data_IF_118751653770
#
_entry.id   IF_118751653770
#
_cell.length_a   1.000
_cell.length_b   1.000
_cell.length_c   1.000
_cell.angle_alpha   90.00
_cell.angle_beta   90.00
_cell.angle_gamma   90.00
#
_symmetry.space_group_name_H-M   'P 1'
#
loop_
_entity.id
_entity.type
_entity.pdbx_description
1 polymer ?
#
# COMPACT_ATOMS: atom_id res chain seq x y z
N UNK A 1 11.52 33.22 -9.43
CA UNK A 1 11.23 33.96 -8.10
C UNK A 1 10.42 33.41 -7.47
N UNK A 2 10.05 31.91 -8.11
CA UNK A 2 8.95 30.91 -7.59
C UNK A 2 9.60 29.82 -7.00
N UNK A 3 10.85 29.40 -7.15
CA UNK A 3 11.41 28.36 -7.27
C UNK A 3 11.84 27.86 -5.64
N UNK A 4 12.41 29.17 -5.07
CA UNK A 4 13.10 29.70 -3.55
C UNK A 4 12.10 29.43 -2.64
N UNK A 5 10.29 29.64 -2.67
CA UNK A 5 9.75 29.32 -2.11
C UNK A 5 9.26 28.06 -1.69
N UNK A 6 9.75 27.11 -2.68
CA UNK A 6 9.14 25.67 -2.59
C UNK A 6 10.46 25.02 -1.45
N UNK A 7 10.85 25.38 -1.63
CA UNK A 7 12.66 24.56 -1.02
C UNK A 7 12.33 25.07 0.48
N UNK A 8 11.92 26.12 0.57
CA UNK A 8 12.08 26.27 2.28
C UNK A 8 10.56 25.60 3.07
N UNK A 9 9.55 25.04 2.24
CA UNK A 9 8.87 24.46 3.04
C UNK A 9 8.95 22.61 3.43
N UNK A 10 10.35 21.90 2.36
CA UNK A 10 10.85 21.11 2.37
C UNK A 10 11.40 20.77 3.53
N UNK A 11 12.68 21.48 4.36
CA UNK A 11 13.34 21.68 5.29
C UNK A 11 12.52 21.85 6.41
N UNK A 12 11.79 22.49 6.72
CA UNK A 12 10.95 22.77 8.10
C UNK A 12 10.19 21.07 8.54
N UNK A 13 9.75 20.25 7.62
CA UNK A 13 8.74 18.87 7.71
C UNK A 13 10.48 17.90 8.35
N UNK A 14 11.58 18.11 8.26
CA UNK A 14 12.58 16.68 8.51
C UNK A 14 13.16 17.36 9.95
N UNK A 15 13.04 18.26 10.20
CA UNK A 15 13.97 18.74 11.44
C UNK A 15 15.67 18.61 11.16
N UNK A 16 16.37 18.58 10.02
CA UNK A 16 17.66 18.74 9.66
C UNK A 16 18.17 19.66 9.22
N UNK A 17 18.93 20.30 10.02
CA UNK A 17 19.06 21.86 9.61
C UNK A 17 20.99 21.68 8.77
N UNK A 18 20.73 21.34 7.47
CA UNK A 18 21.79 21.38 6.95
C UNK A 18 21.62 22.14 6.01
N UNK A 19 23.15 22.54 6.57
CA UNK A 19 23.38 24.31 5.68
C UNK A 19 23.03 24.22 4.07
N UNK A 20 22.57 24.71 3.30
CA UNK A 20 22.31 25.02 2.14
C UNK A 20 23.42 25.00 1.49
N UNK A 21 23.65 24.02 0.56
CA UNK A 21 24.80 24.59 -0.06
C UNK A 21 25.11 25.92 -0.99
N UNK A 22 26.24 25.82 -1.66
CA UNK A 22 26.03 27.48 -2.07
C UNK A 22 26.00 27.07 -3.58
N UNK A 23 25.71 25.53 -4.22
CA UNK A 23 24.96 25.70 -5.82
C UNK A 23 24.28 24.70 -5.59
N UNK A 24 23.48 24.97 -6.61
CA UNK A 24 22.56 23.31 -7.00
C UNK A 24 23.31 22.24 -7.11
N UNK A 25 24.28 21.79 -8.00
CA UNK A 25 25.11 21.32 -8.55
C UNK A 25 25.17 20.23 -7.00
N UNK A 26 26.03 20.83 -6.18
CA UNK A 26 26.55 20.31 -4.76
C UNK A 26 25.22 19.41 -4.32
N UNK A 27 24.36 20.11 -4.10
CA UNK A 27 22.85 19.47 -3.29
C UNK A 27 22.60 18.37 -3.90
N UNK A 28 22.48 18.70 -5.83
CA UNK A 28 21.99 16.86 -6.04
C UNK A 28 23.00 15.43 -5.58
N UNK A 29 24.23 15.71 -5.56
CA UNK A 29 25.12 14.92 -5.90
C UNK A 29 25.28 14.53 -4.15
N UNK A 30 24.99 15.25 -3.35
CA UNK A 30 24.67 15.05 -1.86
C UNK A 30 23.07 14.03 -1.62
N UNK A 31 22.31 14.55 -2.39
CA UNK A 31 20.91 13.70 -2.40
C UNK A 31 21.17 12.51 -3.01
N UNK A 32 22.13 12.34 -4.19
CA UNK A 32 21.85 10.73 -4.75
C UNK A 32 22.81 9.77 -4.13
N UNK A 33 24.13 10.11 -3.34
CA UNK A 33 24.96 9.20 -2.74
C UNK A 33 24.13 9.11 -1.32
N UNK A 34 23.09 9.71 -0.61
CA UNK A 34 22.52 9.32 1.15
C UNK A 34 21.30 8.84 0.36
N UNK A 35 20.52 8.66 -0.75
CA UNK A 35 19.03 7.77 -0.33
C UNK A 35 18.91 7.11 -2.10
N UNK A 36 19.93 6.23 -2.27
CA UNK A 36 20.31 5.54 -3.91
C UNK A 36 18.88 5.06 -4.07
N UNK A 37 18.10 4.65 -2.99
CA UNK A 37 16.67 4.15 -3.22
C UNK A 37 15.64 4.73 -3.07
N UNK A 38 15.59 5.91 -2.07
CA UNK A 38 14.72 6.74 -1.67
C UNK A 38 13.89 7.27 -2.66
N UNK A 39 13.80 7.27 -3.46
CA UNK A 39 12.88 8.21 -4.69
C UNK A 39 11.62 7.37 -4.68
N UNK A 40 11.09 6.01 -3.87
CA UNK A 40 10.07 5.88 -4.15
C UNK A 40 8.82 6.34 -3.17
N UNK A 41 9.56 7.22 -1.74
CA UNK A 41 9.03 7.78 -1.04
C UNK A 41 7.56 8.59 -1.09
N UNK A 42 6.61 8.22 -1.56
CA UNK A 42 5.12 8.55 -1.51
C UNK A 42 4.73 8.81 -0.55
N UNK A 43 4.74 10.69 -0.09
CA UNK A 43 3.70 11.38 0.74
C UNK A 43 2.16 11.95 0.18
N UNK A 44 1.38 11.02 0.86
CA UNK A 44 0.18 11.58 0.69
C UNK A 44 -0.58 12.89 0.09
N UNK A 45 -0.22 13.27 -0.98
CA UNK A 45 -0.66 14.69 -1.46
C UNK A 45 0.26 15.64 -2.25
N UNK A 46 1.14 14.55 -2.18
CA UNK A 46 2.20 15.44 -3.45
C UNK A 46 3.10 14.54 -4.59
N UNK A 47 2.29 14.89 -5.21
CA UNK A 47 3.07 14.30 -6.76
C UNK A 47 4.13 14.89 -6.68
N UNK A 48 5.38 14.38 -6.77
CA UNK A 48 6.73 14.94 -7.01
C UNK A 48 6.76 14.36 -8.77
N UNK A 49 6.32 15.73 -9.49
CA UNK A 49 6.52 15.08 -10.79
C UNK A 49 7.64 15.43 -11.74
N UNK A 50 8.98 15.95 -10.89
CA UNK A 50 10.18 15.87 -11.75
C UNK A 50 11.03 15.53 -11.00
N UNK A 51 10.95 13.96 -11.25
CA UNK A 51 12.54 12.95 -10.69
C UNK A 51 13.12 13.21 -12.25
N UNK A 52 13.86 13.92 -12.09
CA UNK A 52 15.27 14.13 -12.97
C UNK A 52 15.80 12.90 -13.25
N UNK A 53 15.25 12.43 -14.36
CA UNK A 53 15.95 11.03 -14.74
C UNK A 53 17.30 11.91 -16.09
N UNK A 54 18.49 11.11 -15.26
CA UNK A 54 19.52 11.32 -16.45
C UNK A 54 19.10 10.51 -17.73
N UNK A 55 19.47 11.15 -19.02
CA UNK A 55 19.48 11.04 -20.31
C UNK A 55 19.19 9.36 -20.46
N UNK A 56 17.93 9.65 -21.33
CA UNK A 56 17.70 8.11 -21.78
C UNK A 56 18.25 7.04 -22.44
N UNK A 57 18.96 6.55 -21.67
CA UNK A 57 19.49 5.19 -22.18
C UNK A 57 18.94 3.90 -21.34
N UNK A 58 17.92 3.62 -22.15
CA UNK A 58 17.74 2.02 -21.32
C UNK A 58 16.72 2.15 -20.09
N UNK A 59 15.93 2.75 -19.68
CA UNK A 59 15.00 2.56 -18.59
C UNK A 59 14.03 1.60 -19.02
N UNK A 60 14.28 -0.07 -18.06
CA UNK A 60 13.51 -1.25 -18.51
C UNK A 60 11.89 -0.77 -18.22
N UNK A 61 11.11 -1.02 -19.08
CA UNK A 61 9.78 -1.11 -19.27
C UNK A 61 9.42 -0.96 -17.63
N UNK A 62 9.21 -0.57 -16.61
CA UNK A 62 8.30 -0.12 -15.68
C UNK A 62 7.10 -1.58 -15.27
N UNK A 63 7.82 -2.77 -14.63
CA UNK A 63 6.87 -3.97 -15.09
C UNK A 63 5.05 -3.12 -14.29
N UNK A 64 4.31 -3.73 -15.36
CA UNK A 64 2.93 -3.85 -15.09
C UNK A 64 2.80 -4.42 -13.48
N UNK A 65 1.46 -3.79 -12.70
CA UNK A 65 1.73 -3.60 -11.44
C UNK A 65 1.49 -5.36 -11.13
N UNK A 66 2.55 -6.50 -10.59
CA UNK A 66 2.35 -7.17 -10.23
C UNK A 66 1.88 -7.61 -9.08
N UNK A 67 0.79 -8.62 -8.62
CA UNK A 67 0.05 -8.63 -7.55
C UNK A 67 0.21 -10.74 -7.05
N UNK A 68 0.16 -10.61 -5.83
CA UNK A 68 0.20 -12.33 -5.68
C UNK A 68 -1.20 -12.02 -4.78
N UNK A 69 -1.64 -13.41 -4.50
CA UNK A 69 -3.41 -13.61 -3.74
C UNK A 69 -2.72 -13.26 -1.98
N UNK A 70 -3.67 -12.38 -1.44
CA UNK A 70 -3.47 -12.09 0.11
C UNK A 70 -3.16 -13.02 1.39
N UNK A 71 -3.37 -14.03 1.14
CA UNK A 71 -3.83 -16.03 1.49
C UNK A 71 -3.55 -16.90 0.72
N UNK A 72 -2.87 -18.28 1.00
CA UNK A 72 -2.41 -19.07 0.48
C UNK A 72 -3.97 -19.76 -0.21
N UNK A 73 -5.22 -19.81 0.45
CA UNK A 73 -6.16 -19.94 -0.29
C UNK A 73 -7.16 -19.18 -1.01
N UNK A 74 -6.49 -19.12 -2.15
CA UNK A 74 -7.53 -17.90 -2.75
C UNK A 74 -9.13 -18.13 -2.98
N UNK A 75 -9.99 -19.12 -2.01
CA UNK A 75 -11.04 -19.14 -2.32
C UNK A 75 -11.52 -18.28 -1.76
N UNK A 76 -12.63 -17.02 -2.54
CA UNK A 76 -13.21 -16.29 -2.19
C UNK A 76 -14.89 -16.52 -1.46
N UNK A 77 -14.95 -16.61 0.08
CA UNK A 77 -16.14 -16.35 0.75
C UNK A 77 -17.23 -15.70 0.86
N UNK A 78 -16.95 -14.70 0.26
CA UNK A 78 -18.02 -13.37 -0.14
C UNK A 78 -17.68 -12.14 -0.79
N UNK A 79 -18.17 -12.40 -1.90
CA UNK A 79 -17.78 -11.52 -2.64
C UNK A 79 -18.05 -9.63 -2.74
N UNK A 80 -17.18 -8.72 -3.94
CA UNK A 80 -17.44 -7.41 -3.66
C UNK A 80 -18.82 -7.40 -4.22
N UNK A 81 -19.61 -6.30 -2.79
CA UNK A 81 -20.72 -5.28 -3.22
C UNK A 81 -21.70 -5.55 -2.82
N UNK A 82 -22.86 -5.40 -3.39
CA UNK A 82 -24.63 -5.97 -2.69
C UNK A 82 -24.30 -7.39 -2.19
N UNK A 83 -24.07 -7.51 -1.03
CA UNK A 83 -25.19 -8.44 -0.14
C UNK A 83 -26.53 -8.67 1.13
N UNK A 84 -26.84 -10.06 1.45
CA UNK A 84 -27.75 -9.87 2.16
C UNK A 84 -26.47 -10.33 3.56
N UNK A 85 -27.22 -9.61 4.30
CA UNK A 85 -26.22 -8.58 5.77
C UNK A 85 -25.41 -10.35 6.27
N UNK A 86 -24.52 -10.38 6.66
CA UNK A 86 -23.98 -11.85 7.38
C UNK A 86 -24.65 -11.92 8.59
N UNK A 87 -24.33 -9.98 9.60
CA UNK A 87 -24.62 -10.07 10.56
C UNK A 87 -25.34 -8.97 11.00
N UNK A 88 -26.04 -8.71 12.28
CA UNK A 88 -26.59 -7.26 12.70
C UNK A 88 -26.32 -6.41 11.97
N UNK A 89 -24.86 -5.68 12.69
CA UNK A 89 -23.90 -5.10 12.08
C UNK A 89 -23.12 -5.13 11.20
N UNK A 90 -23.40 -5.88 10.54
CA UNK A 90 -22.72 -5.85 9.41
C UNK A 90 -23.19 -5.20 7.85
N UNK A 91 -22.31 -4.91 7.07
CA UNK A 91 -23.17 -4.35 5.77
C UNK A 91 -23.14 -4.97 4.68
N UNK A 92 -24.54 -4.37 4.11
CA UNK A 92 -24.82 -5.17 2.44
C UNK A 92 -23.80 -4.71 1.32
N UNK A 93 -23.42 -3.74 1.73
CA UNK A 93 -22.58 -2.98 0.80
C UNK A 93 -20.88 -3.81 0.63
N UNK A 94 -20.46 -4.62 0.55
CA UNK A 94 -19.39 -4.96 0.67
C UNK A 94 -18.28 -4.29 -0.28
N UNK A 95 -17.15 -3.73 0.57
CA UNK A 95 -15.98 -2.80 0.14
C UNK A 95 -15.27 -3.33 -0.36
N UNK A 96 -15.00 -5.18 -0.06
CA UNK A 96 -13.90 -6.02 -0.34
C UNK A 96 -14.23 -7.02 -0.64
N UNK A 97 -13.46 -8.24 -0.66
CA UNK A 97 -14.15 -9.71 -1.04
C UNK A 97 -13.60 -10.10 0.59
N UNK A 98 -13.84 -11.38 0.89
CA UNK A 98 -14.07 -11.96 2.12
C UNK A 98 -12.87 -13.52 1.99
N UNK A 99 -11.81 -13.92 2.38
CA UNK A 99 -10.94 -14.93 2.22
C UNK A 99 -11.02 -15.69 3.54
N UNK A 100 -11.33 -16.95 3.51
CA UNK A 100 -11.74 -18.01 4.70
C UNK A 100 -10.75 -19.39 4.72
N UNK A 101 -9.02 -18.81 4.76
CA UNK A 101 -8.48 -20.24 4.62
C UNK A 101 -8.37 -20.58 5.95
N UNK A 102 -8.64 -19.91 6.96
CA UNK A 102 -8.70 -20.44 8.83
C UNK A 102 -7.90 -19.27 9.41
N UNK A 103 -8.12 -19.69 10.32
CA UNK A 103 -7.43 -18.64 11.63
C UNK A 103 -6.36 -18.73 12.02
N UNK A 104 -5.32 -18.41 11.67
CA UNK A 104 -3.62 -18.13 12.00
C UNK A 104 -3.63 -18.05 10.43
N UNK A 105 -3.67 -18.66 9.50
CA UNK A 105 -3.35 -18.73 8.55
C UNK A 105 -2.48 -17.44 8.09
N UNK A 106 -1.46 -17.25 7.17
CA UNK A 106 -0.48 -16.53 6.62
C UNK A 106 -1.54 -15.07 6.27
N UNK A 107 -0.98 -13.68 5.97
CA UNK A 107 -1.39 -12.85 5.21
C UNK A 107 -0.63 -12.24 4.99
N UNK A 108 -0.73 -11.78 3.32
CA UNK A 108 0.73 -11.83 2.39
C UNK A 108 0.16 -10.41 1.95
N UNK A 109 1.43 -9.29 1.87
CA UNK A 109 0.75 -8.26 1.17
C UNK A 109 1.18 -8.25 -0.32
N UNK A 110 0.02 -7.77 -0.97
CA UNK A 110 -0.95 -8.12 -2.41
C UNK A 110 0.15 -7.38 -3.33
N UNK A 111 0.63 -6.14 -2.93
CA UNK A 111 1.75 -5.68 -3.55
C UNK A 111 2.93 -4.81 -3.00
N UNK A 112 3.74 -4.58 -3.89
CA UNK A 112 4.82 -4.04 -3.47
C UNK A 112 4.10 -2.71 -3.08
N UNK A 113 4.75 -2.15 -1.70
CA UNK A 113 4.60 -1.21 -1.39
C UNK A 113 4.74 -0.47 0.22
N UNK A 114 3.81 0.61 1.23
CA UNK A 114 4.56 1.21 2.13
C UNK A 114 3.36 1.14 2.83
N UNK A 115 3.45 0.57 3.82
CA UNK A 115 2.44 0.36 5.24
C UNK A 115 2.54 1.91 5.65
N UNK A 116 1.03 2.38 5.43
CA UNK A 116 0.12 4.02 5.79
C UNK A 116 -0.20 4.10 6.55
N UNK A 117 -1.51 2.76 7.43
CA UNK A 117 -1.43 2.09 8.30
C UNK A 117 -1.65 1.23 9.13
N UNK A 118 -1.45 0.96 10.51
CA UNK A 118 -1.42 -0.61 11.16
C UNK A 118 -2.43 -0.03 12.48
N UNK A 119 -3.65 -0.34 12.70
CA UNK A 119 -4.36 -0.09 13.84
C UNK A 119 -5.27 -0.73 14.22
N UNK A 120 -5.91 -0.54 15.34
CA UNK A 120 -7.05 -1.82 16.21
C UNK A 120 -8.37 -0.90 16.69
N UNK A 121 -9.21 -1.47 16.12
CA UNK A 121 -10.54 -1.12 16.59
C UNK A 121 -11.30 -0.90 15.56
N UNK A 122 -12.30 -0.67 15.55
CA UNK A 122 -13.65 -0.46 15.02
C UNK A 122 -14.37 -1.47 14.56
N UNK A 123 -14.82 -1.14 13.21
CA UNK A 123 -15.29 -2.74 12.44
C UNK A 123 -14.42 -3.48 11.89
N UNK A 124 -13.19 -2.90 11.54
CA UNK A 124 -11.75 -3.45 10.48
C UNK A 124 -10.89 -4.34 12.05
N UNK A 125 -11.56 -4.18 13.12
CA UNK A 125 -10.77 -4.71 14.07
C UNK A 125 -9.13 -4.76 13.74
N UNK A 126 -8.29 -5.30 14.09
CA UNK A 126 -6.67 -5.50 13.83
C UNK A 126 -6.64 -5.03 11.67
N UNK A 127 -6.12 -3.97 11.52
CA UNK A 127 -6.01 -4.16 10.33
C UNK A 127 -4.71 -3.18 9.28
N UNK A 128 -4.18 -3.50 8.41
CA UNK A 128 -3.44 -2.48 7.93
C UNK A 128 -3.91 -1.79 6.51
N UNK A 129 -3.47 -0.97 6.63
CA UNK A 129 -3.40 -0.05 4.84
C UNK A 129 -2.03 -0.07 4.15
N UNK A 130 -2.06 -0.59 3.18
CA UNK A 130 -0.92 -0.75 2.21
C UNK A 130 -0.78 0.52 1.12
N UNK A 131 -0.22 1.57 0.45
CA UNK A 131 -0.35 2.19 -0.38
C UNK A 131 0.94 1.79 -1.36
N UNK A 132 0.33 1.43 -2.46
CA UNK A 132 1.03 1.11 -3.91
C UNK A 132 0.88 2.68 -4.77
N UNK A 133 2.48 2.58 -5.74
CA UNK A 133 1.83 3.21 -7.03
C UNK A 133 2.12 1.89 -8.85
N UNK A 134 1.03 1.66 -8.74
CA UNK A 134 0.39 1.15 -10.13
C UNK A 134 0.63 1.98 -11.07
N UNK A 135 1.86 1.56 -12.31
CA UNK A 135 2.06 1.91 -13.00
C UNK A 135 1.55 0.80 -14.56
N UNK A 136 0.53 1.76 -15.36
CA UNK A 136 0.30 0.53 -16.36
C UNK A 136 0.88 0.90 -17.61
N UNK A 137 1.32 2.35 -18.00
CA UNK A 137 2.19 2.58 -19.28
C UNK A 137 3.60 3.74 -19.12
N UNK A 138 4.15 4.24 -19.95
CA UNK A 138 5.11 4.99 -19.43
C UNK A 138 4.73 6.60 -18.93
N UNK A 139 3.12 6.71 -18.95
CA UNK A 139 3.16 8.21 -18.44
C UNK A 139 1.59 7.87 -17.79
N UNK A 140 1.36 6.70 -17.17
CA UNK A 140 -0.03 6.60 -16.58
C UNK A 140 0.42 5.63 -15.02
N UNK A 141 0.44 6.88 -13.91
CA UNK A 141 0.59 5.92 -12.60
C UNK A 141 -0.86 6.13 -12.08
N UNK A 142 -1.14 5.17 -11.24
CA UNK A 142 -2.39 5.28 -10.64
C UNK A 142 -2.20 4.85 -8.89
N UNK A 143 -2.63 5.48 -7.99
CA UNK A 143 -2.48 5.36 -6.32
C UNK A 143 -3.46 4.20 -5.93
N UNK A 144 -2.53 3.74 -5.61
CA UNK A 144 -3.43 2.36 -5.16
C UNK A 144 -3.59 2.00 -4.32
N UNK A 145 -4.33 1.47 -2.71
CA UNK A 145 -4.53 1.12 -1.67
C UNK A 145 -5.02 0.09 -1.05
N UNK A 146 -3.99 -0.80 -0.78
CA UNK A 146 -5.01 -2.21 -0.24
C UNK A 146 -5.46 -2.25 1.32
N UNK A 147 -6.57 -2.74 1.97
CA UNK A 147 -6.36 -2.55 2.80
C UNK A 147 -6.99 -4.09 3.49
N UNK A 148 -6.51 -5.12 4.87
CA UNK A 148 -6.26 -6.16 5.32
C UNK A 148 -7.03 -5.90 6.49
N UNK A 149 -8.28 -6.59 6.84
CA UNK A 149 -8.70 -6.73 8.15
C UNK A 149 -9.12 -7.62 8.88
N UNK A 150 -9.97 -7.78 9.86
CA UNK A 150 -10.22 -8.96 10.61
C UNK A 150 -8.80 -9.35 11.29
N UNK A 151 -7.34 -9.09 10.52
CA UNK A 151 -6.51 -10.03 11.40
C UNK A 151 -6.32 -10.36 12.67
N UNK A 152 -5.10 -11.27 13.08
CA UNK A 152 -5.07 -11.63 14.80
C UNK A 152 -4.45 -10.35 15.24
N UNK A 153 -4.76 -10.50 16.45
CA UNK A 153 -3.80 -9.19 17.14
C UNK A 153 -2.34 -10.13 17.56
N UNK A 154 -1.44 -9.29 17.39
CA UNK A 154 0.04 -9.82 17.66
C UNK A 154 0.52 -10.22 16.79
N UNK A 155 0.44 -10.58 15.72
CA UNK A 155 1.04 -11.39 14.81
C UNK A 155 1.31 -10.62 13.52
N UNK A 156 1.26 -9.30 13.64
CA UNK A 156 2.18 -8.51 12.72
C UNK A 156 3.66 -8.42 13.05
N UNK A 157 4.14 -8.49 11.91
CA UNK A 157 5.95 -8.66 12.53
C UNK A 157 6.56 -7.77 13.01
N UNK A 158 7.25 -7.82 14.29
CA UNK A 158 7.76 -7.11 15.00
C UNK A 158 8.39 -5.46 14.36
N UNK A 159 9.25 -5.48 13.19
CA UNK A 159 9.66 -4.64 12.50
C UNK A 159 8.71 -3.69 11.64
N UNK A 160 7.28 -4.39 11.36
CA UNK A 160 6.32 -3.60 10.42
C UNK A 160 5.65 -2.57 11.09
N UNK A 161 5.65 -1.64 10.80
CA UNK A 161 5.12 -0.30 11.24
C UNK A 161 5.06 0.94 10.15
N UNK A 162 3.71 1.78 10.79
CA UNK A 162 4.08 3.05 9.50
C UNK A 162 5.05 3.16 8.64
N UNK A 163 5.45 3.46 7.52
CA UNK A 163 6.49 4.11 6.25
C UNK A 163 6.99 2.18 6.35
N UNK A 164 6.80 1.70 7.28
CA UNK A 164 7.87 0.11 6.54
C UNK A 164 7.25 0.08 4.76
N UNK A 165 8.72 -0.13 4.32
CA UNK A 165 8.49 -0.67 2.49
C UNK A 165 7.53 -2.21 3.16
N UNK A 166 7.30 -3.28 1.92
CA UNK A 166 6.86 -4.23 1.65
C UNK A 166 6.53 -4.95 0.88
N UNK A 167 7.08 -5.51 0.17
CA UNK A 167 7.09 -6.33 -1.08
C UNK A 167 6.05 -7.13 -1.43
N UNK A 168 5.69 -7.56 -2.86
CA UNK A 168 4.30 -8.43 -2.66
C UNK A 168 4.75 -10.13 -2.38
N UNK A 169 4.24 -10.64 -1.13
CA UNK A 169 4.11 -11.67 -0.46
C UNK A 169 5.08 -11.94 0.73
N UNK A 170 5.63 -10.90 1.14
CA UNK A 170 5.55 -10.48 2.52
C UNK A 170 4.34 -10.49 3.63
N UNK A 171 4.96 -11.60 4.41
CA UNK A 171 4.04 -11.75 5.31
C UNK A 171 4.10 -10.70 6.31
N UNK A 172 2.73 -10.20 6.46
CA UNK A 172 1.88 -8.80 7.10
C UNK A 172 1.67 -9.19 8.12
N UNK A 173 1.22 -10.80 8.76
CA UNK A 173 0.15 -10.93 9.57
C UNK A 173 -0.39 -12.49 9.27
N UNK A 174 -1.83 -12.52 10.12
CA UNK A 174 -2.47 -13.45 10.48
C UNK A 174 -3.63 -13.75 10.48
N UNK A 175 -4.61 -14.26 9.70
CA UNK A 175 -6.04 -14.74 9.71
C UNK A 175 -6.32 -14.48 10.84
N UNK A 176 -7.45 -13.36 11.25
CA UNK A 176 -7.62 -13.51 12.63
C UNK A 176 -9.50 -13.04 12.69
N UNK A 177 -9.69 -12.92 13.30
CA UNK A 177 -11.35 -12.95 13.86
C UNK A 177 -12.01 -11.62 14.48
N UNK A 178 -11.16 -10.20 14.39
CA UNK A 178 -11.44 -9.03 15.28
C UNK A 178 -12.00 -8.22 14.56
N UNK A 179 -12.53 -7.23 15.04
CA UNK A 179 -13.80 -6.61 14.69
C UNK A 179 -14.89 -6.80 14.44
N UNK A 180 -15.88 -6.23 13.31
CA UNK A 180 -17.08 -6.86 13.24
C UNK A 180 -17.19 -7.87 12.30
N UNK A 181 -17.08 -9.36 12.72
CA UNK A 181 -16.57 -10.28 11.93
C UNK A 181 -17.62 -11.68 12.58
N UNK A 182 -17.94 -12.37 11.63
CA UNK A 182 -19.13 -13.60 12.10
C UNK A 182 -18.38 -15.12 12.10
N UNK A 183 -16.85 -14.80 11.75
CA UNK A 183 -16.07 -16.11 11.68
C UNK A 183 -14.39 -15.81 11.38
N UNK A 184 -13.65 -16.39 11.61
CA UNK A 184 -12.08 -16.56 10.94
C UNK A 184 -11.95 -16.26 9.38
N UNK A 185 -11.87 -15.17 9.03
CA UNK A 185 -11.06 -14.52 7.93
C UNK A 185 -10.33 -13.69 7.29
N UNK A 186 -10.01 -12.97 6.57
CA UNK A 186 -9.24 -12.23 6.00
C UNK A 186 -10.42 -11.03 5.42
N UNK A 187 -10.66 -10.02 5.56
CA UNK A 187 -11.52 -9.11 4.53
C UNK A 187 -10.13 -8.15 4.14
N UNK A 188 -10.62 -8.37 2.35
CA UNK A 188 -9.43 -7.38 1.44
C UNK A 188 -10.20 -6.94 1.01
N UNK A 189 -9.87 -5.13 0.99
CA UNK A 189 -10.29 -4.01 -0.50
C UNK A 189 -9.02 -3.87 -1.28
N UNK A 190 -9.24 -2.86 -2.24
CA UNK A 190 -8.63 -2.42 -2.79
C UNK A 190 -9.41 -1.43 -3.47
N UNK A 191 -8.40 -0.09 -3.44
CA UNK A 191 -8.87 1.13 -3.59
C UNK A 191 -7.78 1.33 -4.67
N UNK A 192 -8.70 2.28 -5.58
CA UNK A 192 -7.86 2.73 -7.08
C UNK A 192 -8.45 4.61 -6.83
N UNK A 193 -7.48 5.23 -6.79
CA UNK A 193 -7.83 6.89 -6.76
C UNK A 193 -9.03 7.07 -5.31
N UNK A 194 -8.37 6.28 -4.79
CA UNK A 194 -9.77 6.36 -3.34
C UNK A 194 -11.04 5.60 -3.30
N UNK A 195 -11.33 4.81 -4.63
CA UNK A 195 -12.56 4.29 -4.62
C UNK A 195 -11.99 2.82 -4.50
N UNK A 196 -13.20 2.25 -4.32
CA UNK A 196 -13.57 0.68 -4.00
C UNK A 196 -13.78 0.28 -4.99
N UNK A 197 -13.21 -1.09 -5.23
CA UNK A 197 -12.82 -1.92 -6.81
C UNK A 197 -13.32 -3.04 -6.39
N UNK A 198 -13.87 -3.68 -6.73
CA UNK A 198 -13.92 -5.94 -6.67
C UNK A 198 -12.58 -6.21 -6.92
N UNK A 199 -12.05 -6.78 -5.86
CA UNK A 199 -10.78 -6.92 -5.38
C UNK A 199 -10.16 -8.58 -6.44
N UNK A 200 -11.20 -9.27 -6.64
CA UNK A 200 -11.26 -10.46 -7.20
C UNK A 200 -10.94 -10.66 -8.73
N UNK A 201 -11.06 -9.29 -9.92
CA UNK A 201 -10.77 -8.67 -11.20
C UNK A 201 -9.64 -8.57 -11.48
N UNK A 202 -9.13 -7.94 -10.31
CA UNK A 202 -7.54 -6.87 -10.13
C UNK A 202 -6.67 -8.49 -9.87
N UNK A 203 -7.15 -8.99 -8.84
CA UNK A 203 -6.32 -10.87 -8.50
C UNK A 203 -6.49 -11.66 -10.19
N UNK A 204 -7.11 -11.56 -10.06
CA UNK A 204 -7.50 -12.23 -11.69
C UNK A 204 -6.80 -11.93 -12.48
N UNK A 205 -6.81 -10.58 -12.79
CA UNK A 205 -6.00 -10.43 -14.11
C UNK A 205 -4.14 -9.85 -13.54
N UNK A 206 -3.78 -9.62 -12.87
CA UNK A 206 -2.38 -9.60 -12.19
C UNK A 206 -1.72 -10.02 -10.88
N UNK A 207 -2.08 -11.20 -10.66
CA UNK A 207 -1.71 -12.20 -9.31
C UNK A 207 -1.05 -13.64 -10.68
N UNK A 208 -0.12 -13.48 -9.84
CA UNK A 208 0.50 -14.87 -10.47
C UNK A 208 0.27 -15.63 -9.35
N UNK A 209 -0.38 -16.99 -9.77
CA UNK A 209 -0.71 -18.47 -9.08
C UNK A 209 0.64 -18.73 -8.79
#
# INVERSE_FOLDING_TARGET
MFYQKLLIVLFSIFGLFVAAPASADEFEIEQEELFPDAMKIYQRGFVITSVFYPSASKVDPIPMPQMVWPTDDSIVSSDYGWRQRPCKSCSSDHKGIDFAPGRGEPVYAAMDGIVSRLEKGGGFGQHIYIEHIANFNDTEFQNWQTVYAHMEIGTTPENLRVGSIVKAGDIIGTVGNTGTSTGAHLHFELLVEEENVDPEKYLLMYANR
#
